data_IF_488593078768
#
_entry.id   IF_488593078768
#
_cell.length_a   1.000
_cell.length_b   1.000
_cell.length_c   1.000
_cell.angle_alpha   90.00
_cell.angle_beta   90.00
_cell.angle_gamma   90.00
#
_symmetry.space_group_name_H-M   'P 1'
#
loop_
_entity.id
_entity.type
_entity.pdbx_description
1 polymer ?
#
# COMPACT_ATOMS: atom_id res chain seq x y z
N UNK A 1 5.14 14.96 14.05
CA UNK A 1 6.26 14.26 13.22
C UNK A 1 7.62 15.22 14.11
N UNK A 2 8.82 15.07 13.99
CA UNK A 2 9.91 15.98 14.26
C UNK A 2 10.69 15.73 13.33
N UNK A 3 11.36 17.31 13.84
CA UNK A 3 12.70 17.89 12.70
C UNK A 3 13.85 17.90 13.83
N UNK A 4 14.80 18.01 13.32
CA UNK A 4 15.99 18.28 14.01
C UNK A 4 16.65 19.32 13.18
N UNK A 5 16.27 20.58 14.55
CA UNK A 5 16.94 21.77 13.95
C UNK A 5 18.35 22.50 13.91
N UNK A 6 18.79 23.62 13.45
CA UNK A 6 19.89 24.07 13.44
C UNK A 6 19.46 26.32 13.75
N UNK A 7 19.26 26.47 14.25
CA UNK A 7 18.84 27.90 13.81
C UNK A 7 17.49 27.86 13.07
N UNK A 8 17.26 28.20 11.97
CA UNK A 8 15.80 28.55 11.22
C UNK A 8 16.06 27.29 10.06
N UNK A 9 17.02 26.29 10.30
CA UNK A 9 17.61 25.20 9.34
C UNK A 9 17.06 24.00 9.54
N UNK A 10 16.33 22.99 8.82
CA UNK A 10 16.20 21.65 9.30
C UNK A 10 17.86 20.94 8.80
N UNK A 11 18.25 20.46 9.57
CA UNK A 11 19.41 19.49 9.45
C UNK A 11 19.34 18.14 9.43
N UNK A 12 17.54 17.53 9.64
CA UNK A 12 17.31 15.94 9.61
C UNK A 12 15.79 15.96 9.83
N UNK A 13 15.30 15.33 8.58
CA UNK A 13 13.68 15.32 8.73
C UNK A 13 13.82 13.82 7.71
N UNK A 14 12.42 12.68 8.45
CA UNK A 14 11.58 12.55 9.73
C UNK A 14 13.35 12.55 10.98
N UNK A 15 12.57 13.26 11.87
CA UNK A 15 13.78 12.89 13.39
C UNK A 15 12.83 12.02 14.13
N UNK A 16 13.42 10.95 14.39
CA UNK A 16 12.72 9.88 15.41
C UNK A 16 13.05 10.31 17.03
N UNK A 17 12.71 9.43 17.76
CA UNK A 17 13.00 9.30 19.14
C UNK A 17 14.25 8.31 19.39
N UNK A 18 14.09 7.69 18.64
CA UNK A 18 16.18 6.69 18.58
C UNK A 18 17.10 7.61 18.04
N UNK A 19 16.24 8.19 17.20
CA UNK A 19 18.00 9.94 16.89
C UNK A 19 18.09 9.90 17.84
N UNK A 20 17.06 10.99 18.59
CA UNK A 20 17.15 11.57 20.01
C UNK A 20 18.00 11.19 20.55
N UNK A 21 17.56 9.46 21.25
CA UNK A 21 18.49 8.91 22.60
C UNK A 21 19.94 8.48 21.90
N UNK A 22 20.21 8.11 20.24
CA UNK A 22 21.37 8.19 19.76
C UNK A 22 22.18 9.14 20.12
N UNK A 23 21.97 10.46 19.64
CA UNK A 23 22.61 11.61 19.74
C UNK A 23 22.90 12.14 21.02
N UNK A 24 22.09 11.91 21.80
CA UNK A 24 22.31 11.91 23.34
C UNK A 24 22.78 10.54 24.56
N UNK A 25 23.87 9.75 23.92
CA UNK A 25 23.43 8.89 24.81
C UNK A 25 23.42 8.62 26.48
N UNK A 26 23.85 10.08 26.88
CA UNK A 26 24.44 10.56 28.28
C UNK A 26 23.24 10.57 28.91
N UNK A 27 21.84 10.97 28.63
CA UNK A 27 20.55 11.73 28.30
C UNK A 27 19.60 10.65 29.13
N UNK A 28 18.94 10.30 29.97
CA UNK A 28 17.90 9.36 29.93
C UNK A 28 16.74 10.49 29.59
N UNK A 29 15.80 10.06 28.92
CA UNK A 29 15.09 10.25 28.42
C UNK A 29 13.47 9.48 28.59
N UNK A 30 12.76 10.26 28.65
CA UNK A 30 11.32 9.12 29.46
C UNK A 30 10.84 8.35 28.46
N UNK A 31 10.32 7.28 28.64
CA UNK A 31 9.52 6.27 27.64
C UNK A 31 9.01 6.17 26.67
N UNK A 32 8.18 8.03 26.99
CA UNK A 32 7.10 8.64 25.90
C UNK A 32 7.81 9.62 25.37
N UNK A 33 7.56 10.22 24.74
CA UNK A 33 8.09 12.02 23.79
C UNK A 33 7.33 12.59 24.22
N UNK A 34 5.60 11.83 24.30
CA UNK A 34 4.73 12.98 24.77
C UNK A 34 4.67 13.41 26.02
N UNK A 35 5.87 13.06 26.84
CA UNK A 35 6.41 13.21 28.19
C UNK A 35 7.22 14.28 28.55
N UNK A 36 7.68 14.66 27.46
CA UNK A 36 8.95 15.89 27.63
C UNK A 36 8.18 17.12 26.93
N UNK A 37 8.20 18.11 27.92
CA UNK A 37 7.75 19.24 27.50
C UNK A 37 7.95 20.02 26.57
N UNK A 38 9.57 20.40 26.65
CA UNK A 38 10.10 20.80 25.52
C UNK A 38 11.13 20.03 24.85
N UNK A 39 11.26 19.99 23.70
CA UNK A 39 12.57 19.33 22.69
C UNK A 39 13.63 20.14 22.65
N UNK A 40 13.26 21.96 22.41
CA UNK A 40 14.09 23.15 21.82
C UNK A 40 15.53 22.62 22.43
N UNK A 41 15.71 22.04 23.62
CA UNK A 41 16.84 22.12 24.60
C UNK A 41 17.67 21.14 23.55
N UNK A 42 17.56 20.21 22.98
CA UNK A 42 17.97 19.47 22.15
C UNK A 42 17.87 19.97 20.46
N UNK A 43 17.39 20.73 20.37
CA UNK A 43 17.44 21.48 18.92
C UNK A 43 16.45 20.46 18.22
N UNK A 44 15.78 20.11 18.96
CA UNK A 44 14.20 19.27 17.83
C UNK A 44 13.08 19.99 18.04
N UNK A 45 12.39 20.35 16.81
CA UNK A 45 10.69 21.13 16.51
C UNK A 45 9.92 20.19 16.48
N UNK A 46 8.32 20.09 16.89
CA UNK A 46 7.42 19.76 16.39
C UNK A 46 7.68 19.96 15.11
N UNK A 47 6.90 19.39 14.05
CA UNK A 47 6.72 19.24 13.00
C UNK A 47 5.21 19.08 12.79
N UNK A 48 4.03 19.64 12.51
CA UNK A 48 2.93 19.92 12.10
C UNK A 48 2.91 19.62 10.55
N UNK A 49 1.59 18.07 10.05
CA UNK A 49 1.66 17.84 8.59
C UNK A 49 0.21 18.74 8.19
N UNK A 50 0.68 19.25 6.85
CA UNK A 50 -0.71 20.57 6.22
C UNK A 50 -0.94 19.31 5.66
N UNK A 51 -2.37 19.20 4.88
CA UNK A 51 -3.13 19.36 4.45
C UNK A 51 -2.47 18.79 3.35
N UNK A 52 -2.65 17.33 2.42
CA UNK A 52 -1.70 16.88 1.80
C UNK A 52 -2.67 17.61 0.19
N UNK A 53 -1.32 18.13 -0.64
CA UNK A 53 -2.22 18.44 -1.70
C UNK A 53 -3.03 17.85 -2.88
N UNK A 54 -3.83 18.02 -3.25
CA UNK A 54 -4.69 17.14 -4.69
C UNK A 54 -3.81 16.89 -5.80
N UNK A 55 -3.54 15.21 -6.15
CA UNK A 55 -3.12 14.86 -6.96
C UNK A 55 -3.69 13.51 -7.60
N UNK A 56 -3.12 13.00 -9.03
CA UNK A 56 -3.50 11.92 -9.30
C UNK A 56 -3.13 10.45 -9.23
N UNK A 57 -3.64 9.70 -8.58
CA UNK A 57 -3.13 8.51 -7.63
C UNK A 57 -2.85 7.61 -9.10
N UNK A 58 -3.44 7.97 -10.50
CA UNK A 58 -2.92 7.00 -11.59
C UNK A 58 -1.78 7.28 -12.39
N UNK A 59 -0.99 8.49 -11.35
CA UNK A 59 -0.12 9.24 -12.50
C UNK A 59 1.04 9.71 -11.41
N UNK A 60 0.59 10.23 -10.31
CA UNK A 60 1.48 10.81 -9.24
C UNK A 60 1.41 9.99 -7.86
N UNK A 61 2.35 10.26 -6.99
CA UNK A 61 2.48 9.94 -5.64
C UNK A 61 2.74 10.86 -4.81
N UNK A 62 2.52 10.86 -3.33
CA UNK A 62 2.55 12.22 -2.72
C UNK A 62 4.11 11.76 -1.69
N UNK A 63 5.04 12.91 -2.14
CA UNK A 63 6.35 11.89 -1.14
C UNK A 63 6.96 13.63 0.15
N UNK A 64 7.21 12.81 1.34
CA UNK A 64 7.40 13.88 2.03
C UNK A 64 8.52 15.30 1.75
N UNK A 65 7.76 16.53 2.06
CA UNK A 65 8.65 17.16 2.19
C UNK A 65 9.73 17.74 3.20
N UNK A 66 10.50 19.22 2.77
CA UNK A 66 10.89 19.61 3.77
C UNK A 66 10.09 20.65 4.72
N UNK A 67 10.32 20.52 6.29
CA UNK A 67 9.61 21.77 6.83
C UNK A 67 10.22 22.72 6.62
N UNK A 68 9.27 23.85 6.80
CA UNK A 68 9.20 25.14 6.70
C UNK A 68 8.84 25.85 7.96
N UNK A 69 9.47 26.90 8.54
CA UNK A 69 9.65 27.59 9.72
C UNK A 69 8.23 28.72 9.36
N UNK A 70 7.72 28.52 9.55
CA UNK A 70 5.84 29.19 9.75
C UNK A 70 5.57 30.54 10.90
N UNK A 71 6.57 30.47 11.96
CA UNK A 71 6.05 31.30 13.15
C UNK A 71 4.52 31.54 13.92
N UNK A 72 4.46 30.52 14.41
CA UNK A 72 5.34 29.65 15.62
C UNK A 72 5.79 28.49 15.67
N UNK A 73 5.55 27.76 14.65
CA UNK A 73 5.01 26.25 14.19
C UNK A 73 5.83 26.22 12.88
N UNK A 74 6.20 24.67 12.79
CA UNK A 74 7.60 24.17 11.90
C UNK A 74 5.98 23.68 10.86
N UNK A 75 5.98 23.49 9.79
CA UNK A 75 4.95 23.21 9.10
C UNK A 75 5.86 22.08 8.19
N UNK A 76 5.41 21.20 7.57
CA UNK A 76 5.47 20.60 6.17
C UNK A 76 4.17 19.96 5.18
N UNK A 77 4.37 20.22 4.27
CA UNK A 77 3.70 19.55 3.24
C UNK A 77 4.28 18.15 2.16
N UNK A 78 2.90 17.49 2.09
CA UNK A 78 4.37 16.60 1.39
C UNK A 78 3.87 16.90 -0.46
N UNK A 79 4.91 16.87 -1.04
CA UNK A 79 4.99 17.07 -2.95
C UNK A 79 4.41 16.00 -3.25
N UNK A 80 3.53 16.60 -4.48
CA UNK A 80 3.53 15.92 -5.33
C UNK A 80 4.82 15.06 -6.74
N UNK A 81 4.49 14.05 -6.76
CA UNK A 81 6.14 13.69 -7.72
C UNK A 81 5.30 12.66 -8.61
N UNK A 82 5.92 13.05 -9.97
CA UNK A 82 5.31 12.32 -10.81
C UNK A 82 6.07 10.68 -11.34
N UNK A 83 5.12 9.60 -11.40
CA UNK A 83 5.52 8.70 -11.71
C UNK A 83 6.30 8.07 -12.60
N UNK A 84 7.22 7.50 -12.86
CA UNK A 84 8.01 7.10 -13.58
C UNK A 84 7.59 6.29 -14.43
N UNK A 85 8.14 6.03 -15.59
CA UNK A 85 7.19 5.16 -16.82
C UNK A 85 7.10 3.87 -16.23
N UNK A 86 8.19 3.29 -15.68
CA UNK A 86 7.99 1.74 -15.12
C UNK A 86 6.99 1.46 -14.23
N UNK A 87 6.90 3.04 -13.25
CA UNK A 87 5.67 2.76 -12.17
C UNK A 87 4.24 2.48 -12.51
N UNK A 88 4.08 3.48 -13.50
CA UNK A 88 2.75 3.69 -14.56
C UNK A 88 2.88 1.94 -15.12
N UNK A 89 3.52 1.77 -16.00
CA UNK A 89 3.31 0.18 -16.49
C UNK A 89 2.98 -0.83 -15.27
N UNK A 90 3.67 -0.88 -14.17
CA UNK A 90 3.81 -1.81 -12.62
C UNK A 90 2.44 -1.91 -12.37
N UNK A 91 1.82 -0.37 -12.49
CA UNK A 91 0.78 -0.20 -11.83
C UNK A 91 -0.41 -0.66 -12.86
N UNK A 92 -0.53 -0.77 -14.15
CA UNK A 92 -1.52 -0.74 -14.55
C UNK A 92 -1.61 -2.45 -14.78
N UNK A 93 -0.36 -2.88 -14.96
CA UNK A 93 -0.25 -4.55 -14.69
C UNK A 93 -0.63 -5.02 -13.47
N UNK A 94 -0.82 -4.30 -12.51
CA UNK A 94 -1.47 -4.87 -11.04
C UNK A 94 -2.75 -4.34 -11.46
N UNK A 95 -3.43 -3.34 -12.02
CA UNK A 95 -4.99 -3.21 -12.21
C UNK A 95 -5.61 -4.00 -13.44
N UNK A 96 -5.24 -4.39 -14.09
CA UNK A 96 -5.60 -5.33 -14.58
C UNK A 96 -5.95 -6.48 -14.46
N UNK A 97 -4.39 -7.56 -13.67
CA UNK A 97 -4.46 -8.54 -12.84
C UNK A 97 -6.04 -8.73 -12.31
N UNK A 98 -5.50 -7.50 -11.44
CA UNK A 98 -6.95 -7.50 -10.41
C UNK A 98 -8.43 -7.27 -10.99
N UNK A 99 -8.37 -6.82 -12.08
CA UNK A 99 -9.64 -6.60 -12.87
C UNK A 99 -10.09 -7.84 -13.45
N UNK A 100 -9.16 -8.52 -14.46
CA UNK A 100 -9.44 -10.10 -14.68
C UNK A 100 -9.57 -10.51 -13.55
N UNK A 101 -9.22 -10.52 -11.89
CA UNK A 101 -9.58 -11.61 -11.09
C UNK A 101 -10.83 -11.75 -10.80
N UNK A 102 -10.97 -10.03 -10.37
CA UNK A 102 -12.25 -9.78 -10.14
C UNK A 102 -13.35 -10.26 -11.07
N UNK A 103 -13.43 -10.15 -12.37
CA UNK A 103 -14.12 -10.57 -13.66
C UNK A 103 -13.90 -12.18 -13.70
N UNK A 104 -13.60 -13.19 -12.59
CA UNK A 104 -12.95 -14.48 -12.75
C UNK A 104 -13.83 -14.83 -11.54
N UNK A 105 -13.99 -14.07 -10.30
CA UNK A 105 -14.15 -14.21 -9.11
C UNK A 105 -16.18 -14.01 -9.51
N UNK A 106 -16.49 -13.10 -10.28
CA UNK A 106 -17.35 -12.92 -10.26
C UNK A 106 -18.42 -13.73 -11.30
N UNK A 107 -18.20 -14.51 -11.81
CA UNK A 107 -18.03 -15.56 -12.88
C UNK A 107 -19.00 -17.16 -11.61
N UNK A 108 -20.23 -16.86 -12.39
CA UNK A 108 -21.04 -18.10 -11.07
C UNK A 108 -20.63 -19.34 -11.50
N UNK A 109 -20.26 -19.89 -12.83
CA UNK A 109 -19.89 -20.69 -12.98
C UNK A 109 -18.56 -21.61 -12.70
N UNK A 110 -17.93 -20.40 -12.37
CA UNK A 110 -16.37 -20.64 -11.49
C UNK A 110 -16.72 -20.11 -9.85
N UNK A 111 -17.26 -19.63 -9.57
CA UNK A 111 -17.82 -19.82 -7.93
C UNK A 111 -18.70 -21.27 -7.66
N UNK A 112 -19.50 -21.65 -8.76
CA UNK A 112 -19.89 -23.28 -8.13
C UNK A 112 -18.97 -24.14 -8.13
N UNK A 113 -17.98 -24.03 -9.08
CA UNK A 113 -16.52 -25.18 -9.33
C UNK A 113 -16.01 -24.84 -7.62
N UNK A 114 -15.38 -23.43 -7.30
CA UNK A 114 -14.68 -23.06 -6.17
C UNK A 114 -15.07 -23.69 -5.15
N UNK A 115 -16.61 -24.13 -5.07
CA UNK A 115 -17.35 -24.73 -3.66
C UNK A 115 -17.50 -25.86 -3.73
N UNK A 116 -17.33 -26.73 -5.03
CA UNK A 116 -17.94 -27.93 -5.07
C UNK A 116 -17.39 -28.97 -4.47
N UNK A 117 -17.24 -29.40 -4.30
CA UNK A 117 -16.51 -31.02 -3.50
C UNK A 117 -16.23 -31.83 -4.66
N UNK A 118 -15.37 -32.66 -4.86
CA UNK A 118 -14.76 -33.60 -5.84
C UNK A 118 -16.12 -34.14 -6.59
N UNK A 119 -16.86 -35.16 -6.12
CA UNK A 119 -17.72 -35.69 -6.90
C UNK A 119 -19.05 -34.28 -6.84
N UNK A 120 -18.96 -33.28 -6.80
CA UNK A 120 -20.12 -32.99 -7.35
C UNK A 120 -19.29 -32.03 -8.81
N UNK A 121 -17.85 -31.91 -9.14
CA UNK A 121 -17.21 -31.73 -10.19
C UNK A 121 -17.62 -32.66 -11.02
N UNK A 122 -17.54 -33.91 -11.07
CA UNK A 122 -17.59 -34.97 -11.40
C UNK A 122 -19.54 -35.04 -12.18
N UNK A 123 -20.16 -34.87 -11.31
CA UNK A 123 -21.34 -34.67 -11.89
C UNK A 123 -21.36 -33.13 -12.82
N UNK A 124 -20.85 -32.17 -12.05
CA UNK A 124 -20.95 -31.18 -13.15
C UNK A 124 -20.19 -31.18 -14.55
N UNK A 125 -19.16 -31.42 -15.00
CA UNK A 125 -18.70 -31.85 -16.58
C UNK A 125 -20.08 -33.18 -17.00
N UNK A 126 -20.39 -34.11 -16.44
CA UNK A 126 -21.28 -35.07 -16.99
C UNK A 126 -22.46 -34.05 -17.39
N UNK A 127 -23.10 -32.96 -16.41
CA UNK A 127 -23.96 -32.75 -17.01
C UNK A 127 -23.93 -31.47 -18.02
N UNK A 128 -22.67 -31.01 -18.54
CA UNK A 128 -22.28 -29.93 -18.60
C UNK A 128 -21.32 -30.38 -20.56
N UNK A 129 -20.89 -31.71 -20.41
CA UNK A 129 -20.32 -32.07 -22.12
C UNK A 129 -20.49 -32.90 -22.24
N UNK A 130 -21.44 -32.39 -23.48
CA UNK A 130 -22.34 -33.84 -24.55
C UNK A 130 -21.57 -33.80 -25.87
N UNK A 131 -20.67 -32.81 -26.10
CA UNK A 131 -20.02 -32.79 -27.28
C UNK A 131 -18.49 -32.13 -27.26
N UNK A 132 -17.91 -32.15 -27.90
CA UNK A 132 -16.45 -31.53 -28.13
C UNK A 132 -16.57 -29.71 -27.84
N UNK A 133 -17.54 -28.93 -28.50
CA UNK A 133 -17.48 -27.59 -28.24
C UNK A 133 -18.16 -27.23 -26.75
N UNK A 134 -18.59 -28.14 -26.00
CA UNK A 134 -19.45 -27.78 -24.68
C UNK A 134 -18.15 -28.26 -23.44
N UNK A 135 -17.06 -29.47 -24.05
CA UNK A 135 -16.02 -30.01 -23.55
C UNK A 135 -14.93 -28.54 -23.22
N UNK A 136 -14.63 -28.02 -24.22
CA UNK A 136 -13.61 -26.89 -24.60
C UNK A 136 -14.07 -25.63 -23.64
N UNK A 137 -15.65 -25.36 -23.53
CA UNK A 137 -16.17 -24.37 -22.66
C UNK A 137 -15.92 -24.88 -20.85
N UNK A 138 -16.14 -26.12 -20.70
CA UNK A 138 -15.93 -26.60 -19.48
C UNK A 138 -14.71 -26.45 -19.20
N UNK A 139 -13.80 -27.31 -19.93
CA UNK A 139 -12.28 -26.78 -19.62
C UNK A 139 -11.99 -25.50 -19.19
N UNK A 140 -12.29 -24.63 -19.69
CA UNK A 140 -12.08 -22.82 -19.74
C UNK A 140 -12.06 -22.99 -18.31
N UNK A 141 -13.19 -23.04 -18.13
CA UNK A 141 -13.87 -22.54 -16.47
C UNK A 141 -13.26 -23.38 -15.11
N UNK A 142 -12.74 -24.67 -15.49
CA UNK A 142 -12.22 -25.43 -14.88
C UNK A 142 -11.02 -24.51 -14.48
N UNK A 143 -10.15 -24.61 -15.58
CA UNK A 143 -8.57 -23.73 -15.37
C UNK A 143 -8.21 -22.33 -15.01
N UNK A 144 -9.33 -21.44 -15.19
CA UNK A 144 -10.06 -20.07 -14.78
C UNK A 144 -9.86 -20.29 -13.26
N UNK A 145 -10.79 -21.49 -12.71
CA UNK A 145 -11.73 -21.98 -11.11
C UNK A 145 -9.74 -21.98 -10.32
N UNK A 146 -8.90 -22.91 -10.79
CA UNK A 146 -7.49 -23.55 -10.68
C UNK A 146 -6.46 -22.53 -10.49
N UNK A 147 -6.87 -21.26 -11.16
CA UNK A 147 -6.18 -20.02 -11.56
C UNK A 147 -5.75 -19.17 -9.86
N UNK A 148 -7.45 -19.64 -10.04
CA UNK A 148 -8.34 -18.33 -8.41
C UNK A 148 -7.25 -19.13 -7.02
N UNK A 149 -7.78 -20.36 -7.38
CA UNK A 149 -7.20 -21.18 -5.90
C UNK A 149 -5.91 -21.17 -6.09
N UNK A 150 -5.04 -21.12 -6.82
CA UNK A 150 -3.29 -21.20 -6.91
C UNK A 150 -2.86 -19.89 -6.19
N UNK A 151 -3.76 -18.72 -6.80
CA UNK A 151 -3.18 -17.61 -6.14
C UNK A 151 -3.54 -16.98 -4.70
N UNK A 152 -4.88 -17.68 -4.33
CA UNK A 152 -5.22 -17.38 -2.81
C UNK A 152 -4.45 -18.43 -1.68
N UNK A 153 -3.66 -19.50 -2.12
CA UNK A 153 -2.90 -20.56 -1.25
C UNK A 153 -1.32 -20.17 -1.41
N UNK A 154 -1.03 -19.08 -2.05
CA UNK A 154 -0.03 -18.57 -2.71
C UNK A 154 0.43 -17.24 -1.47
N UNK A 155 -0.36 -16.94 -1.27
CA UNK A 155 -0.72 -15.51 -0.20
C UNK A 155 -0.78 -15.91 1.11
#
# INVERSE_FOLDING_TARGET
MYAKISGTTVTQFPYTFRDLRQDFPNVSFPKDVASISDLSAWNVAEVEQQADPTFDPATEYLVQGVPIYGEPLWTVTRVVTAMTQGEKDAYAAKTDRAADLAAIKADAEVLQLLKARPGAIDTYIENNVTNLAEAKTVLKILARASAVLAQTLLR
#
